data_IF_361812497913
#
_entry.id   IF_361812497913
#
_cell.length_a   1.000
_cell.length_b   1.000
_cell.length_c   1.000
_cell.angle_alpha   90.00
_cell.angle_beta   90.00
_cell.angle_gamma   90.00
#
_symmetry.space_group_name_H-M   'P 1'
#
loop_
_entity.id
_entity.type
_entity.pdbx_description
1 polymer ?
#
# COMPACT_ATOMS: atom_id res chain seq x y z
N UNK A 1 17.86 -34.70 19.31
CA UNK A 1 18.29 -33.70 18.46
C UNK A 1 19.53 -34.80 17.67
N UNK A 2 19.17 -34.45 16.48
CA UNK A 2 20.33 -35.14 15.40
C UNK A 2 21.78 -34.50 15.44
N UNK A 3 22.55 -35.32 15.19
CA UNK A 3 24.25 -34.71 15.25
C UNK A 3 24.18 -33.61 14.38
N UNK A 4 23.55 -33.31 13.15
CA UNK A 4 23.86 -32.07 12.25
C UNK A 4 22.98 -30.71 12.91
N UNK A 5 21.83 -31.07 13.87
CA UNK A 5 21.61 -29.79 14.15
C UNK A 5 21.92 -28.64 15.40
N UNK A 6 23.21 -29.94 16.03
CA UNK A 6 24.03 -29.00 17.06
C UNK A 6 25.13 -28.40 15.72
N UNK A 7 25.99 -28.92 15.13
CA UNK A 7 26.51 -28.57 14.35
C UNK A 7 26.01 -27.20 13.10
N UNK A 8 24.57 -27.27 12.45
CA UNK A 8 24.26 -26.21 11.91
C UNK A 8 24.00 -25.31 12.81
N UNK A 9 23.18 -25.28 14.10
CA UNK A 9 23.41 -24.15 15.07
C UNK A 9 24.74 -23.37 15.11
N UNK A 10 25.95 -23.67 15.12
CA UNK A 10 26.71 -23.68 15.37
C UNK A 10 27.58 -22.60 13.77
N UNK A 11 27.20 -23.31 12.97
CA UNK A 11 27.71 -22.80 11.93
C UNK A 11 26.27 -21.22 11.56
N UNK A 12 25.22 -21.13 12.19
CA UNK A 12 24.42 -20.57 12.17
C UNK A 12 24.82 -19.07 13.17
N UNK A 13 25.67 -19.59 14.55
CA UNK A 13 26.05 -18.56 15.50
C UNK A 13 27.53 -18.07 14.46
N UNK A 14 28.35 -19.16 13.97
CA UNK A 14 29.00 -18.05 12.90
C UNK A 14 28.59 -17.21 11.88
N UNK A 15 27.48 -17.47 11.34
CA UNK A 15 27.04 -16.42 10.23
C UNK A 15 26.56 -15.19 10.88
N UNK A 16 26.25 -15.63 11.88
CA UNK A 16 25.68 -14.20 12.73
C UNK A 16 26.68 -13.19 12.96
N UNK A 17 28.06 -14.02 13.71
CA UNK A 17 29.54 -13.23 13.92
C UNK A 17 30.01 -12.85 12.70
N UNK A 18 29.99 -13.38 11.46
CA UNK A 18 30.25 -12.89 10.21
C UNK A 18 29.59 -11.32 9.75
N UNK A 19 28.40 -11.84 10.08
CA UNK A 19 27.70 -10.72 9.76
C UNK A 19 27.18 -9.37 10.64
N UNK A 20 28.05 -9.44 11.93
CA UNK A 20 27.81 -7.89 12.40
C UNK A 20 29.58 -7.70 12.37
N UNK A 21 30.71 -8.27 11.75
CA UNK A 21 31.94 -7.22 11.58
C UNK A 21 31.71 -6.32 10.91
N UNK A 22 32.72 -5.48 11.32
CA UNK A 22 33.05 -4.24 10.46
C UNK A 22 34.18 -4.64 9.49
N UNK A 23 34.09 -4.47 8.19
CA UNK A 23 33.05 -4.50 7.08
C UNK A 23 32.49 -6.08 7.32
N UNK A 24 30.93 -5.80 6.89
CA UNK A 24 30.37 -7.16 7.10
C UNK A 24 30.66 -7.95 5.70
N UNK A 25 30.83 -9.37 6.82
CA UNK A 25 31.15 -10.19 5.81
C UNK A 25 30.13 -11.34 5.20
N UNK A 26 29.12 -10.58 4.54
CA UNK A 26 27.85 -10.76 4.14
C UNK A 26 27.76 -12.18 3.17
N UNK A 27 28.70 -12.45 2.19
CA UNK A 27 28.84 -13.42 1.31
C UNK A 27 29.13 -15.06 1.97
N UNK A 28 30.43 -14.36 3.33
CA UNK A 28 30.53 -15.56 4.28
C UNK A 28 29.54 -15.94 4.83
N UNK A 29 28.72 -15.20 5.49
CA UNK A 29 27.57 -15.42 6.31
C UNK A 29 26.48 -16.60 5.32
N UNK A 30 26.31 -15.97 4.43
CA UNK A 30 25.39 -16.66 3.44
C UNK A 30 26.09 -18.35 3.22
N UNK A 31 27.31 -18.33 3.12
CA UNK A 31 27.79 -19.59 2.74
C UNK A 31 27.77 -20.55 3.88
N UNK A 32 27.81 -20.19 5.24
CA UNK A 32 27.80 -20.64 6.80
C UNK A 32 26.13 -21.02 6.80
N UNK A 33 25.56 -20.17 6.65
CA UNK A 33 24.36 -20.82 6.36
C UNK A 33 23.65 -21.67 5.18
N UNK A 34 23.85 -21.64 4.18
CA UNK A 34 24.22 -22.67 2.85
C UNK A 34 23.85 -23.95 3.22
N UNK A 35 25.77 -23.89 4.24
CA UNK A 35 26.36 -25.31 4.38
C UNK A 35 25.61 -25.95 5.86
N UNK A 36 24.18 -25.36 6.48
CA UNK A 36 24.14 -25.89 7.47
C UNK A 36 22.70 -27.08 6.79
N UNK A 37 22.14 -26.38 5.47
CA UNK A 37 21.24 -27.11 4.65
C UNK A 37 22.22 -28.28 4.40
N UNK A 38 23.13 -28.94 3.90
CA UNK A 38 24.02 -29.85 3.16
C UNK A 38 23.80 -30.89 4.70
N UNK A 39 23.58 -30.96 5.83
CA UNK A 39 23.53 -31.43 6.99
C UNK A 39 22.09 -32.43 7.01
N UNK A 40 22.24 -33.49 7.81
CA UNK A 40 21.01 -34.22 7.98
C UNK A 40 20.24 -33.26 9.12
N UNK A 41 19.45 -32.47 8.84
CA UNK A 41 18.67 -31.73 10.02
C UNK A 41 17.11 -32.29 10.31
N UNK A 42 17.14 -31.80 11.73
CA UNK A 42 15.55 -32.36 11.73
C UNK A 42 14.30 -31.22 10.87
N UNK A 43 13.58 -31.64 10.89
CA UNK A 43 12.63 -30.47 10.13
C UNK A 43 12.31 -28.88 10.64
N UNK A 44 12.40 -29.18 12.37
CA UNK A 44 12.27 -27.69 12.85
C UNK A 44 13.79 -27.14 12.51
N UNK A 45 14.93 -28.03 12.49
CA UNK A 45 16.34 -27.19 12.32
C UNK A 45 16.61 -26.48 10.85
N UNK A 46 15.83 -27.84 9.46
CA UNK A 46 15.65 -27.31 8.16
C UNK A 46 15.22 -25.61 8.40
N UNK A 47 13.37 -25.79 9.17
CA UNK A 47 13.21 -24.47 9.15
C UNK A 47 14.02 -23.29 9.47
N UNK A 48 14.35 -23.62 10.55
CA UNK A 48 15.37 -22.18 11.11
C UNK A 48 16.35 -21.66 10.28
N UNK A 49 17.34 -23.00 10.04
CA UNK A 49 18.47 -22.50 9.09
C UNK A 49 18.10 -21.86 7.47
N UNK A 50 16.68 -22.40 6.97
CA UNK A 50 15.91 -21.55 5.96
C UNK A 50 15.69 -20.38 5.96
N UNK A 51 14.89 -20.00 6.88
CA UNK A 51 14.40 -18.93 7.81
C UNK A 51 16.00 -18.00 8.04
N UNK A 52 16.76 -17.76 9.02
CA UNK A 52 18.30 -17.04 8.90
C UNK A 52 18.75 -17.03 7.67
N UNK A 53 19.10 -17.94 6.58
CA UNK A 53 19.24 -17.76 5.38
C UNK A 53 18.37 -16.52 4.27
N UNK A 54 17.30 -16.65 4.42
CA UNK A 54 16.19 -15.88 3.89
C UNK A 54 16.25 -14.48 4.49
N UNK A 55 16.48 -14.25 5.63
CA UNK A 55 16.80 -12.95 6.41
C UNK A 55 18.26 -11.91 5.87
N UNK A 56 19.19 -13.60 5.54
CA UNK A 56 20.23 -12.60 5.21
C UNK A 56 19.95 -12.11 3.25
N UNK A 57 19.53 -13.12 2.88
CA UNK A 57 19.22 -12.62 1.75
C UNK A 57 18.61 -11.32 1.66
N UNK A 58 16.97 -11.14 2.37
CA UNK A 58 16.15 -10.14 2.13
C UNK A 58 16.97 -8.72 2.47
N UNK A 59 17.41 -8.87 3.74
CA UNK A 59 18.66 -7.46 4.29
C UNK A 59 19.70 -7.22 3.89
N UNK A 60 20.55 -8.01 3.03
CA UNK A 60 21.82 -7.98 2.63
C UNK A 60 22.22 -8.31 1.47
N UNK A 61 21.15 -8.35 0.50
CA UNK A 61 21.45 -8.58 -0.72
C UNK A 61 20.26 -7.83 -1.72
N UNK A 62 20.31 -8.08 -3.04
CA UNK A 62 19.14 -7.97 -3.89
C UNK A 62 18.55 -8.84 -4.70
N UNK A 63 18.75 -10.06 -3.90
CA UNK A 63 17.83 -11.52 -4.72
C UNK A 63 16.82 -11.67 -3.82
N UNK A 64 15.91 -10.54 -4.06
CA UNK A 64 14.61 -11.15 -3.51
C UNK A 64 13.83 -12.48 -3.53
N UNK A 65 13.92 -13.04 -4.67
CA UNK A 65 13.47 -14.48 -5.36
C UNK A 65 14.19 -15.57 -4.61
N UNK A 66 15.28 -15.37 -3.90
CA UNK A 66 16.00 -16.27 -3.64
C UNK A 66 14.99 -16.34 -1.60
N UNK A 67 15.27 -14.93 -1.40
CA UNK A 67 14.87 -14.40 -0.03
C UNK A 67 13.27 -15.53 0.22
N UNK A 68 12.55 -15.14 -1.04
CA UNK A 68 11.11 -15.62 -0.99
C UNK A 68 10.67 -16.44 -0.85
N UNK A 69 11.95 -17.39 -1.27
CA UNK A 69 12.10 -19.63 -1.56
C UNK A 69 12.23 -19.67 -0.65
N UNK A 70 13.01 -19.01 0.07
CA UNK A 70 13.97 -19.61 1.18
C UNK A 70 12.98 -19.55 2.47
N UNK A 71 11.89 -18.26 2.71
CA UNK A 71 11.33 -17.54 3.76
C UNK A 71 9.51 -18.49 3.26
N UNK A 72 9.73 -18.82 2.38
CA UNK A 72 8.46 -20.16 1.74
C UNK A 72 8.98 -21.19 2.26
N UNK A 73 9.87 -21.82 1.89
CA UNK A 73 10.08 -23.47 2.24
C UNK A 73 10.40 -23.51 3.94
N UNK A 74 10.64 -22.24 4.34
CA UNK A 74 11.15 -22.48 6.01
C UNK A 74 9.35 -22.34 6.65
N UNK A 75 8.21 -21.71 5.77
CA UNK A 75 7.10 -21.44 6.11
C UNK A 75 6.39 -22.86 5.95
N UNK A 76 6.27 -23.98 4.81
CA UNK A 76 5.95 -25.00 4.37
C UNK A 76 6.62 -26.31 5.59
N UNK A 77 7.76 -26.29 5.96
CA UNK A 77 8.43 -26.89 6.96
C UNK A 77 8.24 -27.08 8.31
N UNK A 78 8.24 -25.69 8.54
CA UNK A 78 7.45 -25.51 9.95
C UNK A 78 5.68 -25.53 10.46
N UNK A 79 5.82 -26.94 10.43
CA UNK A 79 4.31 -27.64 10.81
C UNK A 79 3.17 -26.66 11.43
N UNK A 80 2.93 -25.65 10.63
CA UNK A 80 2.10 -24.60 11.42
C UNK A 80 0.80 -24.66 10.11
N UNK A 81 0.19 -25.23 9.10
CA UNK A 81 -1.10 -25.31 8.49
C UNK A 81 -2.02 -24.86 8.78
N UNK A 82 -3.03 -24.97 9.63
CA UNK A 82 -4.02 -24.53 10.06
C UNK A 82 -4.62 -23.89 11.50
N UNK A 83 -4.29 -23.10 11.76
CA UNK A 83 -4.67 -21.77 12.69
C UNK A 83 -4.64 -20.73 12.55
N UNK A 84 -3.24 -19.81 11.70
CA UNK A 84 -2.93 -18.88 11.77
C UNK A 84 -3.84 -17.94 10.55
N UNK A 85 -4.93 -18.56 9.64
CA UNK A 85 -5.71 -18.09 9.06
C UNK A 85 -6.80 -18.01 9.76
N UNK A 86 -7.54 -18.29 10.66
CA UNK A 86 -8.71 -18.29 11.43
C UNK A 86 -8.66 -17.73 12.80
N UNK A 87 -7.38 -17.28 13.33
CA UNK A 87 -7.30 -16.83 14.74
C UNK A 87 -6.22 -15.93 14.14
N UNK A 88 -6.89 -14.45 14.14
CA UNK A 88 -6.27 -13.05 13.59
C UNK A 88 -5.09 -12.86 15.08
N UNK A 89 -3.96 -12.29 14.01
CA UNK A 89 -2.70 -11.59 15.07
C UNK A 89 -2.28 -12.27 16.07
N UNK A 90 -2.67 -12.75 17.06
CA UNK A 90 -1.86 -13.56 18.31
C UNK A 90 -0.91 -14.42 18.16
N UNK A 91 -0.63 -15.08 17.06
CA UNK A 91 0.36 -16.28 17.16
C UNK A 91 1.52 -15.57 16.14
N UNK A 92 1.36 -14.28 15.28
CA UNK A 92 2.34 -13.39 14.59
C UNK A 92 3.13 -13.62 15.40
N UNK A 93 2.55 -12.55 17.19
CA UNK A 93 3.15 -12.04 18.15
C UNK A 93 4.56 -13.35 18.58
N UNK A 94 3.97 -14.60 18.34
CA UNK A 94 5.08 -15.49 19.06
C UNK A 94 6.62 -15.71 18.22
N UNK A 95 5.80 -15.73 16.56
CA UNK A 95 7.08 -15.43 15.32
C UNK A 95 7.72 -14.61 15.48
N UNK A 96 7.54 -13.57 15.71
CA UNK A 96 8.01 -12.20 14.81
C UNK A 96 9.09 -11.67 15.74
N UNK A 97 9.60 -11.90 16.97
CA UNK A 97 10.72 -12.11 17.80
C UNK A 97 11.98 -12.20 17.04
N UNK A 98 11.51 -13.60 16.10
CA UNK A 98 12.69 -14.17 15.24
C UNK A 98 13.51 -13.70 13.86
N UNK A 99 12.16 -12.81 13.51
CA UNK A 99 12.14 -11.83 11.85
C UNK A 99 12.79 -10.66 11.99
N UNK A 100 12.81 -9.82 13.28
CA UNK A 100 13.05 -8.70 13.09
C UNK A 100 13.70 -8.20 14.47
N UNK A 101 15.02 -7.42 14.63
CA UNK A 101 14.80 -6.70 15.83
C UNK A 101 14.11 -5.66 16.27
N UNK A 102 13.98 -5.13 17.50
CA UNK A 102 13.05 -4.41 18.24
C UNK A 102 12.57 -3.12 16.82
N UNK A 103 13.42 -2.34 16.43
CA UNK A 103 13.93 -1.55 16.05
C UNK A 103 12.84 -1.14 14.55
N UNK A 104 13.42 -2.28 13.50
CA UNK A 104 12.50 -2.50 12.16
C UNK A 104 10.83 -3.11 12.66
N UNK A 105 11.05 -4.02 13.41
CA UNK A 105 9.67 -4.23 14.27
C UNK A 105 8.69 -2.96 14.29
N UNK A 106 9.25 -2.46 15.24
CA UNK A 106 8.51 -1.27 15.77
C UNK A 106 8.11 -0.51 14.47
N UNK A 107 8.89 -0.05 13.20
CA UNK A 107 8.74 0.63 12.10
C UNK A 107 7.49 -0.02 11.55
N UNK A 108 7.77 -1.12 11.08
CA UNK A 108 6.56 -1.92 10.17
C UNK A 108 5.75 -1.82 10.88
N UNK A 109 4.98 -1.91 12.36
CA UNK A 109 4.23 -2.35 13.21
C UNK A 109 3.31 -0.55 13.14
N UNK A 110 4.06 0.24 13.11
CA UNK A 110 3.68 1.54 13.04
C UNK A 110 3.01 1.93 11.64
N UNK A 111 3.57 1.57 10.04
CA UNK A 111 3.34 1.57 8.75
C UNK A 111 2.15 0.88 9.04
N UNK A 112 1.67 -0.76 9.08
CA UNK A 112 0.40 -1.26 9.06
C UNK A 112 -0.26 -0.62 9.59
N UNK A 113 -0.38 0.06 10.88
CA UNK A 113 -1.23 0.72 11.60
C UNK A 113 -1.79 2.09 10.74
N UNK A 114 -0.53 2.93 10.75
CA UNK A 114 -0.99 3.87 9.75
C UNK A 114 -1.73 4.14 8.60
N UNK A 115 -1.15 2.30 7.64
CA UNK A 115 -2.28 2.24 6.42
C UNK A 115 -3.45 1.55 7.07
N UNK A 116 -3.89 0.77 8.12
CA UNK A 116 -5.13 0.85 8.65
C UNK A 116 -5.90 1.95 9.15
N UNK A 117 -5.28 2.87 9.65
CA UNK A 117 -5.83 4.34 10.03
C UNK A 117 -5.98 4.96 9.22
N UNK A 118 -5.62 5.05 7.98
CA UNK A 118 -5.28 6.02 6.33
C UNK A 118 -7.05 5.41 5.75
N UNK A 119 -7.25 3.75 5.66
CA UNK A 119 -8.44 3.36 5.30
C UNK A 119 -9.36 3.75 5.98
N UNK A 120 -9.63 4.20 7.42
CA UNK A 120 -10.47 4.24 8.51
C UNK A 120 -10.67 5.92 8.33
N UNK A 121 -10.11 6.37 7.75
CA UNK A 121 -10.19 7.90 8.03
C UNK A 121 -9.40 8.69 9.42
N UNK A 122 -9.44 7.70 9.92
CA UNK A 122 -8.13 8.04 11.46
C UNK A 122 -7.00 8.69 11.32
N UNK A 123 -7.35 10.23 10.45
CA UNK A 123 -5.72 10.33 10.49
C UNK A 123 -4.84 11.11 11.78
N UNK A 124 -5.45 11.04 12.59
CA UNK A 124 -5.13 11.88 14.31
C UNK A 124 -4.16 10.56 14.68
N UNK A 125 -4.74 9.11 14.28
CA UNK A 125 -4.23 8.03 14.82
C UNK A 125 -3.20 7.83 14.33
N UNK A 126 -3.28 8.03 12.59
CA UNK A 126 -1.90 7.46 11.80
C UNK A 126 -0.70 8.90 12.25
N UNK A 127 -1.20 10.09 12.12
CA UNK A 127 -0.06 10.96 12.65
C UNK A 127 0.71 10.79 14.13
N UNK A 128 -0.09 9.95 15.08
CA UNK A 128 0.92 9.68 16.44
C UNK A 128 1.54 8.96 16.33
N UNK A 129 1.25 7.58 15.64
CA UNK A 129 2.24 6.22 15.16
C UNK A 129 3.42 6.65 14.04
N UNK A 130 3.15 7.88 13.20
CA UNK A 130 4.40 8.49 12.27
C UNK A 130 5.10 8.75 13.16
N UNK A 131 5.12 9.89 14.05
CA UNK A 131 5.90 10.43 15.06
C UNK A 131 6.87 9.53 15.97
N UNK A 132 6.01 8.30 16.35
CA UNK A 132 6.70 7.10 16.79
C UNK A 132 7.79 6.54 16.49
N UNK A 133 7.39 6.11 14.88
CA UNK A 133 8.27 5.44 13.27
C UNK A 133 9.33 6.21 13.11
N UNK A 134 8.90 7.56 13.27
CA UNK A 134 10.26 8.86 12.37
C UNK A 134 11.47 8.69 13.78
N UNK A 135 10.88 8.61 15.05
CA UNK A 135 12.02 9.38 16.00
C UNK A 135 12.73 7.91 16.63
N UNK A 136 12.48 6.57 15.39
CA UNK A 136 13.48 5.24 15.83
C UNK A 136 14.59 5.29 14.98
N UNK A 137 15.85 5.73 15.24
CA UNK A 137 16.85 5.39 14.29
C UNK A 137 17.33 4.04 13.83
N UNK A 138 17.73 3.82 13.19
CA UNK A 138 18.36 1.92 13.03
C UNK A 138 19.72 1.89 12.99
N UNK A 139 20.27 1.14 13.76
CA UNK A 139 21.92 0.96 14.26
C UNK A 139 22.28 0.07 13.58
N UNK A 140 22.02 -0.37 12.46
CA UNK A 140 22.64 -1.54 11.63
C UNK A 140 22.86 -1.61 10.33
N UNK A 141 23.77 -1.91 9.51
CA UNK A 141 23.69 -1.84 8.45
C UNK A 141 23.09 -2.18 7.70
N UNK A 142 22.43 -3.41 7.47
CA UNK A 142 21.72 -4.46 6.32
C UNK A 142 20.39 -4.03 7.04
N UNK A 143 20.24 -3.59 7.87
CA UNK A 143 18.65 -3.34 8.93
C UNK A 143 18.74 -2.06 8.27
N UNK A 144 19.59 -1.12 8.14
CA UNK A 144 19.49 0.04 7.53
C UNK A 144 18.55 0.33 6.26
N UNK A 145 18.97 -0.55 5.62
CA UNK A 145 18.44 -0.40 3.72
C UNK A 145 16.65 -1.08 3.72
N UNK A 146 16.05 -1.49 4.84
CA UNK A 146 14.55 -2.06 4.74
C UNK A 146 14.38 -1.24 5.48
N UNK A 147 14.68 -1.00 6.55
CA UNK A 147 13.40 0.11 7.83
C UNK A 147 13.93 1.60 6.72
N UNK A 148 14.53 1.52 6.12
CA UNK A 148 14.77 3.17 5.05
C UNK A 148 13.23 3.00 4.37
N UNK A 149 13.25 1.16 3.51
CA UNK A 149 12.40 1.36 2.52
C UNK A 149 11.07 1.35 2.91
N UNK A 150 10.39 0.76 4.69
CA UNK A 150 9.41 1.08 5.58
C UNK A 150 9.12 2.82 5.90
N UNK A 151 10.24 3.15 5.99
CA UNK A 151 10.37 4.92 6.38
C UNK A 151 9.48 5.86 5.02
N UNK A 152 10.13 5.28 3.87
CA UNK A 152 9.37 6.02 2.48
C UNK A 152 8.34 5.61 2.82
N UNK A 153 8.05 4.03 2.43
CA UNK A 153 6.69 3.83 2.75
C UNK A 153 5.53 4.88 3.84
N UNK A 154 6.08 5.21 4.83
CA UNK A 154 5.30 5.59 5.90
C UNK A 154 5.74 7.06 6.03
N UNK A 155 6.77 7.63 5.21
CA UNK A 155 6.39 9.24 4.47
C UNK A 155 5.61 9.36 3.21
N UNK A 156 4.89 8.21 2.72
CA UNK A 156 4.30 8.32 1.61
C UNK A 156 2.77 7.94 1.95
N UNK A 157 2.36 7.31 2.90
CA UNK A 157 0.98 7.11 3.82
C UNK A 157 1.12 8.13 4.46
N UNK A 158 1.52 9.57 5.28
CA UNK A 158 1.70 10.06 5.74
C UNK A 158 1.26 11.56 4.98
N UNK A 159 2.17 11.47 3.95
CA UNK A 159 1.76 12.85 2.86
C UNK A 159 0.02 12.52 2.38
N UNK A 160 -0.32 11.38 2.12
CA UNK A 160 -1.59 11.16 1.22
C UNK A 160 -2.54 11.09 2.90
N UNK A 161 -2.15 10.84 4.06
CA UNK A 161 -3.38 11.23 5.35
C UNK A 161 -3.31 12.81 5.49
N UNK A 162 -2.03 13.32 5.04
CA UNK A 162 -2.06 14.82 5.30
C UNK A 162 -2.60 15.46 4.20
N UNK A 163 -2.42 15.27 2.75
CA UNK A 163 -3.87 15.87 1.89
C UNK A 163 -5.47 15.55 2.47
N UNK A 164 -5.11 13.84 2.58
CA UNK A 164 -6.81 13.75 2.85
C UNK A 164 -7.44 14.85 4.21
N UNK A 165 -6.58 14.83 5.21
CA UNK A 165 -6.80 16.16 6.47
C UNK A 165 -6.49 17.30 5.94
N UNK A 166 -6.42 17.54 4.53
CA UNK A 166 -6.21 19.25 4.58
C UNK A 166 -5.20 20.13 5.10
N UNK A 167 -4.02 19.29 4.93
CA UNK A 167 -2.95 19.88 5.78
C UNK A 167 -1.61 19.88 4.84
N UNK A 168 -2.18 20.23 3.35
CA UNK A 168 -1.32 20.38 1.90
C UNK A 168 0.39 21.14 2.98
N UNK A 169 0.71 21.63 3.76
CA UNK A 169 2.02 22.38 4.69
C UNK A 169 2.74 20.97 4.77
N UNK A 170 2.43 20.18 5.73
CA UNK A 170 2.95 19.37 6.20
C UNK A 170 2.75 18.06 4.85
N UNK A 171 2.14 17.86 4.24
CA UNK A 171 2.10 16.91 2.77
C UNK A 171 3.24 17.46 2.15
N UNK A 172 4.50 18.58 2.18
CA UNK A 172 5.02 18.92 1.53
C UNK A 172 6.30 18.00 2.11
N UNK A 173 6.29 18.61 3.72
CA UNK A 173 7.43 18.27 3.83
C UNK A 173 8.00 16.66 3.95
N UNK A 174 6.73 15.56 4.27
CA UNK A 174 6.57 14.17 3.84
C UNK A 174 6.87 13.98 2.37
N UNK A 175 6.66 14.70 1.64
CA UNK A 175 7.14 14.27 0.23
C UNK A 175 8.17 14.66 -0.32
N UNK A 176 9.15 15.67 0.47
CA UNK A 176 10.43 16.15 0.19
C UNK A 176 11.34 15.63 1.00
N UNK A 177 11.26 14.76 1.74
CA UNK A 177 12.28 13.82 2.33
C UNK A 177 11.78 12.39 1.71
N UNK A 178 11.38 12.54 0.58
CA UNK A 178 11.75 10.92 -0.57
C UNK A 178 12.17 11.47 -1.23
N UNK A 179 13.97 10.71 -1.56
CA UNK A 179 14.71 10.97 -2.56
C UNK A 179 14.63 10.20 -3.88
N UNK A 180 13.17 9.74 -4.13
CA UNK A 180 12.53 9.20 -5.66
C UNK A 180 10.91 8.70 -4.71
N UNK A 181 10.69 10.34 -5.39
CA UNK A 181 9.35 10.64 -5.47
C UNK A 181 7.91 9.43 -6.24
N UNK A 182 8.06 8.62 -5.71
CA UNK A 182 6.60 7.93 -6.69
C UNK A 182 5.80 8.92 -6.88
N UNK A 183 5.98 9.27 -8.80
CA UNK A 183 4.72 10.27 -9.33
C UNK A 183 3.67 10.59 -9.11
N UNK A 184 2.83 9.10 -8.74
CA UNK A 184 1.83 8.58 -8.53
C UNK A 184 1.78 9.86 -6.85
N UNK A 185 2.39 9.65 -5.75
CA UNK A 185 1.89 10.67 -4.67
C UNK A 185 1.65 12.43 -4.92
N UNK A 186 2.71 12.98 -5.48
CA UNK A 186 2.56 14.30 -6.21
C UNK A 186 1.65 14.55 -7.57
N UNK A 187 1.14 13.72 -8.34
CA UNK A 187 -0.11 13.63 -8.95
C UNK A 187 -1.27 13.85 -8.59
N UNK A 188 -1.65 13.02 -6.93
CA UNK A 188 -2.42 13.51 -5.84
C UNK A 188 -2.18 14.76 -5.16
N UNK A 189 -1.49 15.49 -4.55
CA UNK A 189 -0.69 16.49 -4.08
C UNK A 189 -1.01 18.02 -5.32
N UNK A 190 -0.93 17.38 -6.33
CA UNK A 190 -0.71 18.48 -7.37
C UNK A 190 -2.52 18.35 -7.94
N UNK A 191 -3.26 17.32 -7.93
CA UNK A 191 -5.00 17.13 -7.72
C UNK A 191 -5.77 18.02 -6.48
N UNK A 192 -5.12 17.93 -5.73
CA UNK A 192 -5.57 18.69 -4.28
C UNK A 192 -5.72 19.95 -4.59
N UNK A 193 -4.16 20.62 -5.13
CA UNK A 193 -3.92 21.97 -5.32
C UNK A 193 -4.14 22.27 -6.16
N UNK A 194 -5.20 21.47 -7.36
CA UNK A 194 -5.97 22.15 -8.77
C UNK A 194 -5.57 22.47 -9.41
N UNK A 195 -4.26 21.88 -9.86
CA UNK A 195 -3.26 21.91 -10.86
C UNK A 195 -3.76 20.56 -11.89
N UNK A 196 -4.52 20.73 -12.31
CA UNK A 196 -4.72 19.01 -13.82
C UNK A 196 -3.72 18.74 -14.55
N UNK A 197 -3.69 20.06 -15.08
CA UNK A 197 -2.02 19.80 -15.91
C UNK A 197 -0.42 19.40 -15.61
N UNK A 198 -0.54 19.54 -14.04
CA UNK A 198 0.55 19.22 -13.28
C UNK A 198 0.52 17.71 -12.61
N UNK A 199 -1.07 17.49 -12.81
CA UNK A 199 -0.98 16.00 -11.92
C UNK A 199 -1.45 14.77 -12.94
N UNK A 200 -1.91 15.64 -13.95
CA UNK A 200 -1.45 13.93 -15.85
C UNK A 200 -0.06 14.37 -15.76
N UNK A 201 0.61 15.20 -15.42
CA UNK A 201 2.20 15.35 -15.71
C UNK A 201 2.75 13.97 -15.34
N UNK A 202 2.29 14.05 -13.77
CA UNK A 202 2.89 13.03 -12.39
C UNK A 202 2.24 11.74 -12.51
N UNK A 203 1.05 11.30 -13.31
CA UNK A 203 0.40 10.30 -13.61
C UNK A 203 1.32 9.91 -14.62
N UNK A 204 0.88 10.24 -15.83
CA UNK A 204 1.67 9.73 -16.41
C UNK A 204 3.35 9.40 -16.76
N UNK A 205 4.21 10.35 -15.71
CA UNK A 205 5.27 9.93 -15.64
C UNK A 205 5.28 8.62 -14.05
N UNK A 206 4.14 8.37 -13.72
CA UNK A 206 4.15 7.28 -12.66
C UNK A 206 3.81 5.68 -13.06
N UNK A 207 3.05 6.22 -14.68
CA UNK A 207 2.96 4.63 -15.44
C UNK A 207 4.02 4.04 -16.02
N UNK A 208 5.02 4.57 -16.55
CA UNK A 208 6.84 4.70 -17.13
C UNK A 208 7.38 4.03 -15.45
N UNK A 209 6.70 3.64 -14.26
CA UNK A 209 7.55 3.37 -12.87
C UNK A 209 7.61 1.81 -13.46
N UNK A 210 8.73 0.65 -12.71
CA UNK A 210 8.50 -0.61 -12.89
C UNK A 210 7.80 -0.77 -11.77
N UNK A 211 7.41 0.08 -11.06
CA UNK A 211 6.54 -0.45 -9.69
C UNK A 211 4.69 -0.77 -10.81
N UNK A 212 4.70 0.07 -11.84
CA UNK A 212 3.12 -0.14 -12.58
C UNK A 212 2.92 -0.97 -13.02
N UNK A 213 4.18 -2.19 -13.15
CA UNK A 213 3.68 -3.63 -13.53
C UNK A 213 3.02 -4.59 -12.85
N UNK A 214 2.90 -3.82 -11.35
CA UNK A 214 1.70 -4.64 -10.49
C UNK A 214 0.38 -4.27 -11.19
N UNK A 215 -0.37 -5.05 -11.31
CA UNK A 215 -2.03 -4.47 -11.85
C UNK A 215 -2.47 -3.70 -10.95
N UNK A 216 -2.87 -4.27 -9.72
CA UNK A 216 -3.55 -3.17 -9.08
C UNK A 216 -3.42 -1.63 -8.96
N UNK A 217 -1.57 -1.19 -8.89
CA UNK A 217 -0.98 -0.10 -9.37
C UNK A 217 -1.73 0.53 -10.41
N UNK A 218 -0.93 -0.52 -11.46
CA UNK A 218 -1.28 0.22 -12.63
C UNK A 218 -2.83 0.60 -12.74
N UNK A 219 -3.91 -0.30 -12.58
CA UNK A 219 -5.40 0.16 -12.23
C UNK A 219 -5.34 1.61 -11.60
N UNK A 220 -4.88 1.49 -10.20
CA UNK A 220 -5.39 2.98 -9.94
C UNK A 220 -4.75 4.04 -9.88
N UNK A 221 -3.84 3.76 -11.02
CA UNK A 221 -2.63 5.20 -11.48
C UNK A 221 -3.69 5.54 -12.72
N UNK A 222 -4.13 5.09 -13.55
CA UNK A 222 -4.86 4.93 -14.52
C UNK A 222 -6.29 5.15 -14.42
N UNK A 223 -7.06 4.83 -13.05
CA UNK A 223 -8.42 5.39 -12.37
C UNK A 223 -7.94 6.89 -12.25
N UNK A 224 -6.91 7.44 -11.53
CA UNK A 224 -6.75 8.82 -11.14
C UNK A 224 -6.51 9.77 -12.50
N UNK A 225 -6.05 8.81 -13.28
CA UNK A 225 -5.41 9.61 -14.56
C UNK A 225 -7.01 9.80 -15.23
N UNK A 226 -7.82 8.97 -15.25
CA UNK A 226 -9.25 9.34 -16.20
C UNK A 226 -9.96 9.88 -15.35
N UNK A 227 -9.89 10.40 -13.71
CA UNK A 227 -10.57 11.06 -13.42
C UNK A 227 -9.93 12.96 -13.83
N UNK A 228 -8.46 12.66 -13.65
CA UNK A 228 -7.90 13.97 -13.99
C UNK A 228 -8.33 14.33 -15.68
N UNK A 229 -8.42 13.36 -16.81
CA UNK A 229 -9.22 13.60 -18.07
C UNK A 229 -10.69 13.97 -18.03
N UNK A 230 -11.28 13.56 -17.12
CA UNK A 230 -13.07 13.57 -16.83
C UNK A 230 -12.65 15.58 -16.67
N UNK A 231 -12.20 15.53 -15.59
CA UNK A 231 -11.43 17.04 -14.75
C UNK A 231 -11.04 18.19 -15.54
N UNK A 232 -10.27 17.88 -17.25
CA UNK A 232 -10.26 19.03 -17.84
C UNK A 232 -11.07 18.92 -19.29
N UNK A 233 -12.14 17.79 -18.63
CA UNK A 233 -12.87 17.83 -20.43
C UNK A 233 -12.52 17.18 -21.82
N UNK A 234 -11.09 16.43 -21.06
CA UNK A 234 -10.69 14.94 -21.98
C UNK A 234 -11.29 14.42 -22.37
N UNK A 235 -12.31 14.08 -23.05
CA UNK A 235 -12.64 12.83 -23.36
C UNK A 235 -12.02 12.13 -24.34
N UNK A 236 -11.38 12.59 -25.03
CA UNK A 236 -11.10 11.40 -26.37
C UNK A 236 -10.25 10.20 -25.04
N UNK A 237 -8.98 11.38 -24.62
CA UNK A 237 -7.85 10.25 -23.55
C UNK A 237 -8.84 9.56 -22.82
N UNK A 238 -10.02 10.37 -22.10
CA UNK A 238 -10.73 9.30 -20.98
C UNK A 238 -11.13 7.87 -21.99
N UNK A 239 -11.79 8.21 -22.87
CA UNK A 239 -12.10 6.68 -23.39
C UNK A 239 -11.30 5.57 -24.15
N UNK A 240 -10.20 6.08 -23.94
CA UNK A 240 -8.84 5.45 -24.14
C UNK A 240 -8.37 4.53 -22.86
N UNK A 241 -8.70 5.51 -21.69
CA UNK A 241 -8.06 4.48 -20.19
C UNK A 241 -9.64 3.95 -20.26
N UNK A 242 -10.58 4.42 -20.34
CA UNK A 242 -12.25 3.37 -19.56
C UNK A 242 -11.83 2.30 -20.80
N UNK A 243 -11.85 1.92 -21.57
CA UNK A 243 -11.79 0.72 -22.41
C UNK A 243 -10.89 -0.79 -21.79
N UNK A 244 -9.96 -0.15 -21.24
CA UNK A 244 -9.23 -0.83 -20.14
C UNK A 244 -9.63 -1.04 -19.14
N UNK A 245 -10.09 -0.20 -18.47
CA UNK A 245 -11.00 -0.43 -17.07
C UNK A 245 -12.12 -0.98 -16.79
N UNK A 246 -12.80 -1.93 -18.01
CA UNK A 246 -14.02 -2.66 -17.50
C UNK A 246 -13.60 -3.36 -17.08
N UNK A 247 -14.97 -4.35 -16.10
CA UNK A 247 -14.87 -5.19 -15.10
C UNK A 247 -14.46 -6.33 -15.25
N UNK A 248 -14.33 -6.57 -16.46
CA UNK A 248 -13.87 -8.19 -17.36
C UNK A 248 -12.04 -8.10 -16.99
N UNK A 249 -11.45 -6.77 -17.55
CA UNK A 249 -9.95 -6.83 -17.57
C UNK A 249 -9.02 -6.87 -16.30
N UNK A 250 -10.27 -5.97 -14.97
CA UNK A 250 -9.92 -5.61 -14.22
C UNK A 250 -10.11 -6.96 -12.69
N UNK A 251 -10.37 -8.28 -13.54
CA UNK A 251 -11.48 -8.90 -12.63
C UNK A 251 -10.65 -9.45 -11.27
N UNK A 252 -8.91 -9.69 -11.80
CA UNK A 252 -8.38 -10.55 -11.16
C UNK A 252 -7.58 -9.27 -10.09
N UNK A 253 -8.05 -7.82 -9.78
CA UNK A 253 -7.54 -7.11 -8.95
C UNK A 253 -8.27 -7.10 -7.74
N UNK A 254 -7.56 -6.34 -6.54
CA UNK A 254 -8.30 -6.38 -5.29
C UNK A 254 -9.53 -5.61 -5.60
N UNK A 255 -10.59 -5.98 -4.62
CA UNK A 255 -11.81 -5.40 -4.17
C UNK A 255 -11.71 -3.93 -4.23
N UNK A 256 -11.10 -3.07 -3.69
CA UNK A 256 -10.52 -1.96 -3.21
C UNK A 256 -10.57 -1.01 -4.70
N UNK A 257 -9.38 -1.81 -5.49
CA UNK A 257 -9.17 -1.21 -6.93
C UNK A 257 -10.53 -1.50 -7.63
N UNK A 258 -11.16 -2.23 -7.57
CA UNK A 258 -12.18 -2.59 -8.84
C UNK A 258 -13.46 -1.93 -8.11
N UNK A 259 -13.70 -1.42 -6.95
CA UNK A 259 -14.65 -0.96 -6.15
C UNK A 259 -14.34 0.97 -6.79
N UNK A 260 -13.30 1.35 -6.90
CA UNK A 260 -12.31 2.39 -7.09
C UNK A 260 -12.78 2.73 -8.66
N UNK A 261 -12.73 1.72 -9.54
CA UNK A 261 -12.96 1.46 -10.83
C UNK A 261 -14.49 2.14 -11.48
N UNK A 262 -15.11 0.82 -10.56
CA UNK A 262 -16.60 0.73 -10.32
C UNK A 262 -17.50 2.58 -10.48
N UNK A 263 -16.81 2.77 -9.38
CA UNK A 263 -16.73 4.63 -8.69
C UNK A 263 -16.62 5.43 -10.09
N UNK A 264 -15.64 5.28 -10.68
CA UNK A 264 -15.29 6.40 -11.81
C UNK A 264 -16.42 6.03 -12.79
N UNK A 265 -16.60 4.61 -12.91
CA UNK A 265 -18.15 4.29 -14.47
C UNK A 265 -19.31 5.13 -13.72
N UNK A 266 -19.86 5.13 -12.64
CA UNK A 266 -20.75 5.91 -11.95
C UNK A 266 -20.95 6.90 -12.20
N UNK A 267 -19.21 7.92 -11.78
CA UNK A 267 -19.16 9.09 -12.05
C UNK A 267 -19.29 9.55 -13.42
N UNK A 268 -18.43 8.81 -14.40
CA UNK A 268 -18.62 9.15 -15.82
C UNK A 268 -20.49 9.04 -16.20
N UNK A 269 -20.92 8.09 -15.62
CA UNK A 269 -22.59 7.65 -16.05
C UNK A 269 -23.50 9.06 -15.46
N UNK A 270 -23.21 9.72 -14.38
CA UNK A 270 -23.64 10.92 -14.12
C UNK A 270 -23.06 12.33 -14.75
N UNK A 271 -22.10 12.46 -15.19
CA UNK A 271 -21.80 13.31 -16.47
C UNK A 271 -22.41 13.33 -17.43
N UNK A 272 -22.72 12.30 -17.74
CA UNK A 272 -23.25 12.15 -19.43
C UNK A 272 -24.72 12.19 -19.41
N UNK A 273 -25.34 12.33 -17.87
CA UNK A 273 -26.49 12.45 -17.68
C UNK A 273 -27.39 11.36 -17.49
N UNK A 274 -26.61 10.14 -17.04
CA UNK A 274 -26.95 8.87 -17.71
C UNK A 274 -27.79 8.29 -15.94
N UNK A 275 -28.45 8.97 -15.49
CA UNK A 275 -29.08 8.78 -14.09
C UNK A 275 -29.57 7.59 -13.57
N UNK A 276 -30.09 6.76 -15.08
CA UNK A 276 -30.14 5.17 -14.33
C UNK A 276 -29.09 4.16 -13.86
N UNK A 277 -28.19 4.20 -14.83
CA UNK A 277 -27.27 3.61 -15.26
C UNK A 277 -26.19 4.15 -13.89
N UNK A 278 -26.15 5.47 -13.69
CA UNK A 278 -25.25 6.14 -12.60
C UNK A 278 -25.70 5.49 -11.45
N UNK A 279 -27.31 5.55 -10.99
CA UNK A 279 -28.06 4.92 -9.73
C UNK A 279 -27.71 3.66 -9.32
N UNK A 280 -28.05 2.44 -10.56
CA UNK A 280 -27.08 0.94 -10.27
C UNK A 280 -25.61 1.00 -9.76
N UNK A 281 -25.15 1.72 -10.65
CA UNK A 281 -23.51 1.60 -10.72
C UNK A 281 -23.03 1.73 -8.88
N UNK A 282 -23.55 3.11 -8.66
CA UNK A 282 -23.51 3.46 -7.16
C UNK A 282 -24.11 2.50 -6.25
N UNK A 283 -25.51 2.29 -6.30
CA UNK A 283 -26.05 1.65 -5.33
C UNK A 283 -25.07 0.14 -4.83
N UNK A 284 -24.69 -0.61 -6.01
CA UNK A 284 -23.72 -1.97 -6.02
C UNK A 284 -22.15 -1.27 -5.30
N UNK A 285 -21.81 -0.12 -5.53
CA UNK A 285 -20.37 0.59 -5.27
C UNK A 285 -20.65 0.65 -3.56
N UNK A 286 -21.82 1.48 -2.78
CA UNK A 286 -21.97 1.66 -1.63
C UNK A 286 -22.11 0.19 -0.91
N UNK A 287 -22.84 -0.83 -1.29
CA UNK A 287 -22.67 -1.80 -0.77
C UNK A 287 -21.59 -2.91 -0.27
N UNK A 288 -20.60 -2.80 -1.34
CA UNK A 288 -19.65 -3.21 -1.38
C UNK A 288 -18.81 -2.27 -0.33
N UNK A 289 -18.65 -1.19 -0.39
CA UNK A 289 -17.67 -0.27 0.46
C UNK A 289 -18.22 -0.38 1.64
N UNK A 290 -19.33 -0.65 2.07
CA UNK A 290 -19.96 -0.85 3.45
C UNK A 290 -19.44 -2.00 4.22
N UNK A 291 -19.78 -3.10 3.22
CA UNK A 291 -19.24 -4.10 4.04
C UNK A 291 -17.85 -4.29 4.13
N UNK A 292 -16.46 -3.87 3.18
CA UNK A 292 -15.41 -3.59 3.67
C UNK A 292 -14.66 -2.54 4.65
N UNK A 293 -15.82 -2.05 4.98
CA UNK A 293 -15.07 -0.54 5.84
C UNK A 293 -14.77 0.43 4.68
N UNK A 294 -15.10 0.53 3.51
CA UNK A 294 -14.19 1.69 2.90
C UNK A 294 -15.25 2.73 3.08
N UNK A 295 -14.87 3.56 4.33
CA UNK A 295 -15.95 4.87 4.76
C UNK A 295 -15.56 5.82 3.38
N UNK A 296 -14.66 6.36 3.11
CA UNK A 296 -14.42 7.05 2.42
C UNK A 296 -15.07 6.95 0.61
N UNK A 297 -15.02 5.79 0.39
CA UNK A 297 -15.58 5.22 -1.03
C UNK A 297 -17.17 5.72 -1.00
N UNK A 298 -17.60 4.89 0.35
CA UNK A 298 -18.41 4.95 0.78
C UNK A 298 -19.38 6.46 1.04
N UNK A 299 -18.83 7.35 1.96
CA UNK A 299 -19.42 8.55 1.85
C UNK A 299 -19.20 9.24 0.28
N UNK A 300 -18.18 9.33 -0.38
CA UNK A 300 -18.46 9.87 -1.79
C UNK A 300 -19.67 9.27 -2.40
N UNK A 301 -19.55 7.96 -2.70
CA UNK A 301 -21.05 7.29 -3.15
C UNK A 301 -22.43 7.82 -2.36
N UNK A 302 -22.36 8.29 -1.33
CA UNK A 302 -23.42 8.96 -0.55
C UNK A 302 -23.79 10.00 -1.49
N UNK A 303 -22.94 11.09 -1.25
CA UNK A 303 -22.47 12.49 -1.93
C UNK A 303 -23.24 12.10 -3.12
N UNK A 304 -22.88 11.15 -4.03
CA UNK A 304 -23.38 11.12 -5.37
C UNK A 304 -24.89 10.48 -5.54
N UNK A 305 -25.08 9.78 -5.29
CA UNK A 305 -26.66 9.38 -5.03
C UNK A 305 -27.48 10.41 -4.26
N UNK A 306 -26.94 10.97 -3.59
CA UNK A 306 -27.68 12.54 -3.09
C UNK A 306 -27.88 13.15 -4.26
N UNK A 307 -27.15 13.79 -5.01
CA UNK A 307 -27.06 14.04 -6.12
C UNK A 307 -28.32 14.16 -7.20
N UNK A 308 -28.14 12.59 -7.16
CA UNK A 308 -29.39 12.00 -8.86
C UNK A 308 -29.92 11.78 -7.95
N UNK A 309 -30.62 12.12 -6.77
CA UNK A 309 -32.16 12.09 -6.38
C UNK A 309 -32.44 13.77 -6.60
N UNK A 310 -33.73 13.59 -7.55
CA UNK A 310 -34.27 14.67 -7.53
C UNK A 310 -34.46 15.03 -5.93
N UNK A 311 -34.19 16.38 -5.32
CA UNK A 311 -34.73 16.44 -3.84
C UNK A 311 -35.84 17.33 -4.16
N UNK A 312 -36.79 17.54 -3.11
CA UNK A 312 -38.27 17.92 -3.14
C UNK A 312 -37.79 19.75 -3.34
N UNK A 313 -38.55 20.11 -4.21
CA UNK A 313 -37.91 21.48 -4.47
C UNK A 313 -38.28 22.53 -3.41
N UNK A 314 -38.54 22.55 -2.26
CA UNK A 314 -38.48 23.79 -1.35
C UNK A 314 -37.24 24.19 -0.50
N UNK A 315 -36.18 23.46 -0.61
CA UNK A 315 -34.77 23.98 -0.10
C UNK A 315 -33.60 24.45 -0.84
N UNK A 316 -34.41 24.77 -2.40
CA UNK A 316 -33.44 25.01 -3.32
C UNK A 316 -33.89 26.64 -3.89
N UNK A 317 -34.68 27.20 -3.30
CA UNK A 317 -34.67 28.56 -3.45
C UNK A 317 -33.80 29.85 -2.66
N UNK A 318 -32.58 28.86 -2.30
CA UNK A 318 -31.19 29.94 -1.72
C UNK A 318 -30.45 29.72 -2.33
N UNK A 319 -30.09 28.44 -3.22
CA UNK A 319 -28.66 27.70 -3.67
C UNK A 319 -28.31 28.43 -5.34
N UNK A 320 -29.71 28.76 -6.02
CA UNK A 320 -29.08 28.53 -7.62
C UNK A 320 -27.80 29.61 -8.34
N UNK A 321 -26.98 30.25 -7.31
CA UNK A 321 -26.31 31.32 -7.34
C UNK A 321 -24.69 30.53 -7.48
N UNK A 322 -24.09 29.33 -7.00
CA UNK A 322 -22.95 29.26 -6.53
C UNK A 322 -23.04 27.50 -7.03
N UNK A 323 -22.21 27.70 -8.09
CA UNK A 323 -21.15 26.67 -8.48
C UNK A 323 -21.17 25.32 -7.99
N UNK A 324 -22.44 24.57 -8.49
CA UNK A 324 -22.41 23.14 -7.63
C UNK A 324 -21.63 22.26 -8.29
N UNK A 325 -21.11 22.44 -9.57
CA UNK A 325 -20.17 21.08 -9.76
C UNK A 325 -18.88 20.73 -9.72
N UNK A 326 -18.48 22.53 -9.19
CA UNK A 326 -16.86 22.55 -8.81
C UNK A 326 -16.51 22.01 -7.12
N UNK A 327 -17.96 22.05 -6.66
CA UNK A 327 -18.03 22.07 -5.15
C UNK A 327 -17.77 20.10 -4.99
N UNK A 328 -18.23 19.47 -6.22
CA UNK A 328 -18.32 18.31 -6.22
C UNK A 328 -17.34 17.46 -6.02
N UNK A 329 -16.34 18.03 -7.42
CA UNK A 329 -14.80 17.67 -8.01
C UNK A 329 -13.88 18.01 -6.76
N UNK A 330 -14.32 18.95 -5.95
CA UNK A 330 -13.49 19.19 -4.43
C UNK A 330 -13.18 17.94 -3.55
N UNK A 331 -14.24 17.54 -3.70
CA UNK A 331 -14.40 15.86 -2.69
C UNK A 331 -13.95 15.15 -3.21
N UNK A 332 -14.30 14.63 -4.54
CA UNK A 332 -13.69 13.43 -5.62
C UNK A 332 -12.65 13.32 -5.94
N UNK A 333 -11.48 14.16 -5.63
CA UNK A 333 -10.02 14.45 -6.23
C UNK A 333 -9.26 13.38 -5.31
N UNK A 334 -9.47 13.11 -3.84
CA UNK A 334 -9.13 12.35 -3.22
C UNK A 334 -9.52 10.86 -3.17
N UNK A 335 -9.16 10.05 -3.90
CA UNK A 335 -9.76 8.10 -3.60
C UNK A 335 -8.76 7.47 -3.56
N UNK A 336 -8.44 7.33 -2.10
CA UNK A 336 -7.44 6.15 -1.89
C UNK A 336 -8.91 5.04 -0.75
#
# INVERSE_FOLDING_TARGET
MASGDHVAMTMLAMAETLRQLQPPKVKMAIKCAKGALTLSLSVEMTAHVRFQLGKLYFFYTENFDLALQCLESAFECGSFYLECFNIGMSRFREMYPRWMDTVPLTVFACLMTIVNSALQCNYERAAKYYTIAASRNPCEYGVLRSVQRMRMALNEMMAQCNIMACHPSMAVDNVLLLPRFNCYSQGHYCSYLREPEAAEKHFLAATKFKSCKDKNIWVMTHVNLAITYLAQCKLAEFYEIADQLTPNRIANCSLIVRNNAQFLHAFHAYLLNKVLECRTLIAECMETAKAEDLFRLYGLSILLFSIVQPVEAEVFSKLETSGKSTAFFLKFRLIY
#
